data_IF_051489537997
#
_entry.id   IF_051489537997
#
_cell.length_a   1.000
_cell.length_b   1.000
_cell.length_c   1.000
_cell.angle_alpha   90.00
_cell.angle_beta   90.00
_cell.angle_gamma   90.00
#
_symmetry.space_group_name_H-M   'P 1'
#
loop_
_entity.id
_entity.type
_entity.pdbx_description
1 polymer ?
#
# COMPACT_ATOMS: atom_id res chain seq x y z
N UNK A 1 14.35 17.18 -17.05
CA UNK A 1 14.34 15.80 -16.71
C UNK A 1 15.61 15.33 -16.05
N UNK A 2 16.08 15.92 -15.15
CA UNK A 2 16.79 14.84 -13.99
C UNK A 2 16.61 13.95 -12.81
N UNK A 3 15.14 14.08 -12.75
CA UNK A 3 14.88 13.23 -11.58
C UNK A 3 14.78 11.72 -11.96
N UNK A 4 14.03 11.56 -13.40
CA UNK A 4 14.06 10.20 -13.75
C UNK A 4 15.37 9.43 -13.69
N UNK A 5 16.56 9.61 -13.79
CA UNK A 5 18.17 9.05 -13.79
C UNK A 5 18.33 8.77 -12.61
N UNK A 6 17.89 9.87 -11.49
CA UNK A 6 18.21 9.04 -10.07
C UNK A 6 17.70 7.84 -9.57
N UNK A 7 16.25 7.84 -10.10
CA UNK A 7 15.69 6.61 -9.57
C UNK A 7 15.94 5.29 -10.06
N UNK A 8 16.23 5.15 -11.69
CA UNK A 8 16.96 4.23 -12.26
C UNK A 8 18.46 4.05 -11.71
N UNK A 9 19.09 4.73 -11.42
CA UNK A 9 20.33 4.31 -10.37
C UNK A 9 19.89 3.87 -9.00
N UNK A 10 18.73 4.62 -7.99
CA UNK A 10 18.47 3.25 -7.14
C UNK A 10 18.04 2.21 -7.32
N UNK A 11 17.41 1.75 -8.37
CA UNK A 11 16.76 0.54 -8.89
C UNK A 11 18.32 -0.26 -9.59
N UNK A 12 18.81 0.18 -9.94
CA UNK A 12 20.23 -0.23 -11.01
C UNK A 12 21.40 -0.77 -10.26
N UNK A 13 21.58 0.54 -9.26
CA UNK A 13 22.84 0.52 -8.40
C UNK A 13 22.78 -0.58 -7.81
N UNK A 14 23.17 -1.68 -8.22
CA UNK A 14 23.96 -2.94 -7.18
C UNK A 14 23.49 -3.79 -6.35
N UNK A 15 22.45 -3.06 -5.74
CA UNK A 15 20.98 -3.64 -4.84
C UNK A 15 20.40 -4.59 -5.48
N UNK A 16 20.57 -5.94 -5.55
CA UNK A 16 19.18 -6.57 -5.99
C UNK A 16 18.25 -6.11 -5.22
N UNK A 17 17.01 -6.08 -6.38
CA UNK A 17 16.19 -5.34 -5.63
C UNK A 17 15.40 -6.46 -4.63
N UNK A 18 15.70 -6.53 -3.73
CA UNK A 18 15.20 -7.71 -2.28
C UNK A 18 13.80 -7.98 -2.69
N UNK A 19 13.68 -9.59 -3.06
CA UNK A 19 12.56 -10.04 -3.14
C UNK A 19 11.60 -9.62 -1.88
N UNK A 20 10.46 -9.03 -2.48
CA UNK A 20 8.97 -8.71 -1.43
C UNK A 20 9.20 -7.32 -0.63
N UNK A 21 8.73 -6.22 -1.34
CA UNK A 21 8.96 -5.15 -1.07
C UNK A 21 7.85 -4.10 -0.41
N UNK A 22 7.39 -3.75 0.52
CA UNK A 22 6.49 -2.61 1.15
C UNK A 22 6.90 -1.21 1.08
N UNK A 23 5.62 -0.49 0.39
CA UNK A 23 6.24 0.85 0.05
C UNK A 23 4.69 1.38 0.38
N UNK A 24 5.01 2.31 1.50
CA UNK A 24 3.87 2.99 1.78
C UNK A 24 4.17 4.95 1.78
N UNK A 25 3.34 5.08 0.52
CA UNK A 25 3.48 6.97 0.49
C UNK A 25 2.85 7.69 1.09
N UNK A 26 3.29 8.84 1.34
CA UNK A 26 2.50 9.89 1.56
C UNK A 26 2.67 11.06 0.68
N UNK A 27 2.05 12.10 0.54
CA UNK A 27 2.26 13.20 -0.64
C UNK A 27 1.48 13.93 -1.13
N UNK A 28 1.26 14.86 -1.16
CA UNK A 28 -0.27 15.89 -1.89
C UNK A 28 -0.45 15.54 -3.63
N UNK A 29 -1.72 15.47 -3.97
CA UNK A 29 -1.98 14.91 -5.02
C UNK A 29 -1.24 15.60 -6.13
N UNK A 30 -0.75 14.57 -7.10
CA UNK A 30 -0.26 15.27 -8.49
C UNK A 30 1.01 15.17 -7.96
N UNK A 31 1.80 14.74 -7.31
CA UNK A 31 3.10 14.94 -6.99
C UNK A 31 4.01 13.79 -7.58
N UNK A 32 3.58 12.99 -8.14
CA UNK A 32 4.13 11.97 -9.35
C UNK A 32 4.22 10.71 -8.54
N UNK A 33 3.54 9.90 -7.33
CA UNK A 33 3.84 9.16 -6.52
C UNK A 33 3.49 7.94 -7.68
N UNK A 34 2.21 7.67 -8.23
CA UNK A 34 1.65 7.14 -9.29
C UNK A 34 2.19 5.92 -10.25
N UNK A 35 2.95 7.20 -10.97
CA UNK A 35 4.28 6.68 -11.91
C UNK A 35 5.27 5.71 -11.56
N UNK A 36 5.69 6.33 -10.60
CA UNK A 36 7.14 5.72 -9.13
C UNK A 36 6.53 4.52 -8.91
N UNK A 37 5.20 4.32 -7.89
CA UNK A 37 4.69 3.35 -7.56
C UNK A 37 4.53 2.00 -8.26
N UNK A 38 3.74 2.36 -9.75
CA UNK A 38 3.96 1.44 -10.50
C UNK A 38 5.24 0.24 -11.05
N UNK A 39 6.70 1.50 -10.89
CA UNK A 39 7.27 0.60 -11.57
C UNK A 39 8.28 0.14 -10.42
N UNK A 40 7.41 -0.38 -9.13
CA UNK A 40 7.88 -1.26 -8.91
C UNK A 40 7.62 -3.11 -8.90
N UNK A 41 8.98 -3.70 -8.36
CA UNK A 41 9.16 -4.95 -9.25
C UNK A 41 7.40 -6.20 -8.66
N UNK A 42 7.43 -6.33 -9.99
CA UNK A 42 6.13 -8.03 -10.18
C UNK A 42 6.70 -9.16 -9.54
N UNK A 43 6.06 -10.18 -8.54
CA UNK A 43 3.87 -9.39 -8.86
C UNK A 43 3.73 -7.97 -7.61
N UNK A 44 2.91 -7.85 -8.34
CA UNK A 44 2.58 -5.88 -7.45
C UNK A 44 1.29 -6.18 -7.22
N UNK A 45 1.30 -6.03 -6.14
CA UNK A 45 -0.09 -5.42 -5.38
C UNK A 45 -0.48 -4.24 -4.88
N UNK A 46 -1.05 -3.58 -5.18
CA UNK A 46 -1.77 -2.20 -4.63
C UNK A 46 -3.36 -2.17 -3.85
N UNK A 47 -3.17 -1.63 -2.90
CA UNK A 47 -4.17 -1.66 -2.12
C UNK A 47 -4.44 0.14 -2.64
N UNK A 48 -5.45 0.43 -2.81
CA UNK A 48 -5.65 1.96 -3.38
C UNK A 48 -6.89 2.34 -2.22
N UNK A 49 -6.50 3.20 -1.51
CA UNK A 49 -7.11 4.02 -0.56
C UNK A 49 -8.22 5.29 -0.92
N UNK A 50 -8.09 5.70 -2.05
CA UNK A 50 -8.81 6.57 -2.75
C UNK A 50 -7.45 7.90 -3.44
N UNK A 51 -8.46 8.73 -4.01
CA UNK A 51 -7.88 9.48 -4.96
C UNK A 51 -6.74 9.12 -6.60
N UNK A 52 -7.50 8.13 -6.78
CA UNK A 52 -7.28 7.30 -8.14
C UNK A 52 -6.59 8.10 -9.15
N UNK A 53 -5.09 7.16 -9.38
CA UNK A 53 -4.46 7.57 -10.65
C UNK A 53 -3.72 6.38 -10.57
N UNK A 54 -3.03 5.26 -9.69
CA UNK A 54 -1.95 4.95 -10.25
C UNK A 54 -2.75 3.70 -11.03
N UNK A 55 -3.93 3.17 -11.33
CA UNK A 55 -4.82 2.67 -11.55
C UNK A 55 -4.08 2.61 -13.17
N UNK A 56 -4.35 4.05 -13.73
CA UNK A 56 -3.57 4.33 -15.12
C UNK A 56 -2.32 4.05 -15.53
N UNK A 57 -1.61 3.31 -14.18
CA UNK A 57 -0.34 3.30 -14.62
C UNK A 57 0.20 1.60 -14.55
N UNK A 58 -0.55 0.97 -13.96
CA UNK A 58 -0.74 -0.08 -13.99
C UNK A 58 -1.11 -1.65 -14.86
N UNK A 59 -0.53 -2.64 -14.91
CA UNK A 59 -0.82 -3.92 -16.10
C UNK A 59 -2.23 -3.62 -16.14
N UNK A 60 -2.92 -3.71 -16.87
CA UNK A 60 -4.73 -3.78 -17.08
C UNK A 60 -4.74 -5.03 -16.99
N UNK A 61 -6.11 -5.71 -16.31
CA UNK A 61 -6.53 -7.02 -15.87
C UNK A 61 -6.62 -7.64 -17.65
N UNK A 62 -6.41 -8.72 -17.60
CA UNK A 62 -7.60 -9.26 -18.67
C UNK A 62 -8.92 -8.63 -18.83
N UNK A 63 -9.53 -8.67 -20.19
CA UNK A 63 -11.18 -8.83 -20.31
C UNK A 63 -11.40 -9.47 -20.36
N UNK A 64 -12.48 -10.77 -19.95
CA UNK A 64 -13.58 -11.63 -20.39
C UNK A 64 -14.29 -11.25 -19.99
N UNK A 65 -14.96 -11.53 -21.07
CA UNK A 65 -16.49 -11.24 -21.69
C UNK A 65 -16.64 -9.52 -21.43
N UNK A 66 -15.94 -8.58 -21.85
CA UNK A 66 -16.09 -7.36 -22.05
C UNK A 66 -15.71 -6.88 -20.08
N UNK A 67 -15.79 -7.71 -19.36
CA UNK A 67 -15.55 -7.17 -17.67
C UNK A 67 -14.24 -7.73 -17.38
N UNK A 68 -13.65 -6.48 -16.76
CA UNK A 68 -12.54 -6.37 -15.98
C UNK A 68 -12.42 -7.96 -15.09
N UNK A 69 -11.66 -8.86 -14.96
CA UNK A 69 -11.78 -9.90 -14.14
C UNK A 69 -10.28 -10.14 -13.88
N UNK A 70 -10.02 -9.87 -12.91
CA UNK A 70 -8.35 -10.50 -11.96
C UNK A 70 -7.98 -12.16 -12.07
N UNK A 71 -6.71 -12.23 -12.58
CA UNK A 71 -6.74 -13.22 -12.58
C UNK A 71 -5.59 -13.96 -11.70
N UNK A 72 -5.49 -14.13 -11.03
CA UNK A 72 -4.55 -14.49 -10.00
C UNK A 72 -3.91 -15.42 -9.69
N UNK A 73 -3.61 -16.39 -11.27
CA UNK A 73 -2.75 -16.98 -11.70
C UNK A 73 -1.44 -16.15 -12.70
N UNK A 74 -2.09 -15.37 -13.39
CA UNK A 74 -1.63 -14.20 -13.81
C UNK A 74 -0.58 -13.04 -13.03
N UNK A 75 -1.73 -12.70 -12.22
CA UNK A 75 -0.45 -12.21 -11.00
C UNK A 75 0.43 -12.41 -10.48
N UNK A 76 0.33 -13.62 -10.04
CA UNK A 76 1.48 -14.43 -9.16
C UNK A 76 2.44 -14.85 -10.51
N UNK A 77 2.43 -14.93 -11.34
CA UNK A 77 3.39 -14.94 -12.82
C UNK A 77 3.83 -13.55 -13.16
N UNK A 78 3.43 -12.46 -12.50
CA UNK A 78 4.23 -11.29 -13.31
C UNK A 78 3.41 -10.09 -14.10
N UNK A 79 2.36 -10.84 -14.83
CA UNK A 79 1.85 -11.23 -16.01
C UNK A 79 0.48 -10.04 -15.92
N UNK A 80 0.19 -9.91 -14.86
CA UNK A 80 -0.88 -8.67 -14.44
C UNK A 80 0.15 -7.82 -12.92
N UNK A 81 -0.89 -6.46 -12.49
CA UNK A 81 -0.90 -5.90 -11.28
C UNK A 81 -2.31 -6.53 -10.82
N UNK A 82 -2.35 -6.62 -9.35
CA UNK A 82 -3.55 -6.66 -8.82
C UNK A 82 -3.65 -5.28 -8.17
N UNK A 83 -4.33 -4.43 -8.52
CA UNK A 83 -5.30 -3.56 -7.72
C UNK A 83 -6.60 -3.70 -7.10
N UNK A 84 -6.34 -3.52 -5.98
CA UNK A 84 -7.50 -3.49 -4.94
C UNK A 84 -7.62 -1.87 -4.23
N UNK A 85 -8.85 -1.19 -4.82
CA UNK A 85 -9.34 -0.02 -4.15
C UNK A 85 -10.33 -0.28 -3.00
N UNK A 86 -10.01 0.03 -2.05
CA UNK A 86 -10.63 -0.26 -0.64
C UNK A 86 -11.25 1.28 -0.28
N UNK A 87 -12.34 1.23 0.53
CA UNK A 87 -12.98 2.13 0.53
C UNK A 87 -13.50 1.94 2.11
N UNK A 88 -12.67 2.13 3.22
CA UNK A 88 -13.24 2.45 4.62
C UNK A 88 -12.31 1.02 5.51
N UNK A 89 -12.35 1.12 6.51
CA UNK A 89 -11.46 0.26 7.48
C UNK A 89 -11.56 -1.54 7.30
N UNK A 90 -12.67 -1.75 7.30
CA UNK A 90 -13.14 -3.10 7.08
C UNK A 90 -12.17 -3.14 6.01
N UNK A 91 -12.56 -2.90 4.54
CA UNK A 91 -11.78 -3.60 3.37
C UNK A 91 -10.83 -3.25 3.39
N UNK A 92 -9.75 -2.81 3.80
CA UNK A 92 -8.46 -2.10 4.30
C UNK A 92 -7.71 -3.62 5.22
N UNK A 93 -8.41 -3.61 5.83
CA UNK A 93 -8.01 -4.65 6.30
C UNK A 93 -7.94 -5.80 5.69
N UNK A 94 -9.08 -6.61 5.40
CA UNK A 94 -9.17 -7.32 4.32
C UNK A 94 -7.85 -7.47 3.06
N UNK A 95 -7.91 -6.43 2.43
CA UNK A 95 -6.97 -6.38 1.32
C UNK A 95 -4.85 -6.65 2.25
N UNK A 96 -5.54 -5.96 3.41
CA UNK A 96 -3.91 -6.21 4.53
C UNK A 96 -3.45 -7.86 4.78
N UNK A 97 -4.49 -8.43 5.25
CA UNK A 97 -4.79 -9.84 5.46
C UNK A 97 -4.28 -10.47 4.52
N UNK A 98 -5.52 -10.16 3.49
CA UNK A 98 -4.63 -11.20 1.80
C UNK A 98 -3.19 -10.85 1.52
N UNK A 99 -3.19 -9.80 1.37
CA UNK A 99 -1.31 -9.31 0.97
C UNK A 99 -0.59 -10.49 2.33
N UNK A 100 -0.38 -10.36 3.18
CA UNK A 100 -0.16 -10.78 4.16
C UNK A 100 0.03 -12.31 3.88
N UNK A 101 -0.99 -12.71 3.64
CA UNK A 101 -1.50 -14.26 3.67
C UNK A 101 -0.19 -14.73 2.10
N UNK A 102 -0.38 -14.21 1.18
CA UNK A 102 0.37 -14.58 -0.01
C UNK A 102 1.67 -13.81 -0.23
N UNK A 103 1.98 -13.22 0.75
CA UNK A 103 3.14 -12.67 0.49
C UNK A 103 4.90 -13.09 0.24
N UNK A 104 4.55 -14.75 0.20
CA UNK A 104 5.71 -15.15 -0.96
C UNK A 104 5.48 -15.00 -2.19
N UNK A 105 3.89 -14.82 -2.48
CA UNK A 105 3.78 -14.52 -3.95
C UNK A 105 4.20 -13.25 -4.90
N UNK A 106 3.85 -11.84 -4.05
CA UNK A 106 4.68 -10.97 -4.63
C UNK A 106 5.72 -10.24 -4.23
N UNK A 107 6.41 -9.81 -5.07
CA UNK A 107 7.50 -9.03 -5.14
C UNK A 107 7.32 -7.52 -4.48
N UNK A 108 6.02 -7.06 -4.55
CA UNK A 108 5.73 -5.39 -4.04
C UNK A 108 4.51 -5.53 -3.65
N UNK A 109 4.50 -5.23 -2.51
CA UNK A 109 3.22 -4.33 -2.11
C UNK A 109 3.29 -2.64 -1.70
N UNK A 110 2.08 -2.36 -2.38
CA UNK A 110 2.24 -0.44 -2.05
C UNK A 110 0.93 -0.46 -1.90
N UNK A 111 0.92 0.45 -0.56
CA UNK A 111 -0.21 0.80 -0.26
C UNK A 111 -0.54 2.38 -0.43
N UNK A 112 -1.61 2.71 -1.43
CA UNK A 112 -1.40 4.31 -2.11
C UNK A 112 -2.67 5.16 -1.12
N UNK A 113 -2.28 6.31 -0.76
CA UNK A 113 -3.06 6.92 -0.02
C UNK A 113 -3.38 6.58 1.52
N UNK A 114 -2.21 6.25 2.16
CA UNK A 114 -2.24 5.17 3.68
C UNK A 114 -2.49 6.29 4.62
N UNK A 115 -2.38 7.61 4.28
CA UNK A 115 -3.29 8.86 5.23
C UNK A 115 -4.90 8.70 5.57
N UNK A 116 -5.36 8.36 4.30
CA UNK A 116 -6.99 8.31 3.69
C UNK A 116 -7.35 7.18 4.46
N UNK A 117 -6.31 6.22 4.62
CA UNK A 117 -6.74 4.62 5.70
C UNK A 117 -6.54 5.27 6.92
N UNK A 118 -5.65 5.93 7.46
CA UNK A 118 -5.48 6.79 8.53
C UNK A 118 -7.07 7.51 8.93
N UNK A 119 -7.09 8.52 8.43
CA UNK A 119 -8.35 9.17 8.75
C UNK A 119 -9.79 8.23 8.67
N UNK A 120 -9.78 7.29 7.52
CA UNK A 120 -11.20 6.84 7.41
C UNK A 120 -11.12 5.76 8.71
N UNK A 121 -10.18 5.20 9.62
CA UNK A 121 -10.21 4.50 10.68
C UNK A 121 -10.25 5.43 11.84
N UNK A 122 -9.57 6.84 11.99
CA UNK A 122 -10.14 7.76 13.29
C UNK A 122 -11.75 7.70 12.87
N UNK A 123 -11.94 8.04 11.59
CA UNK A 123 -13.72 8.05 11.56
C UNK A 123 -14.81 7.03 12.07
N UNK A 124 -14.21 6.17 11.36
CA UNK A 124 -14.82 5.06 12.22
C UNK A 124 -14.64 4.77 13.51
N UNK A 125 -13.98 5.27 14.28
CA UNK A 125 -13.55 5.11 15.93
C UNK A 125 -14.94 6.48 16.45
N UNK A 126 -14.61 7.87 15.59
CA UNK A 126 -14.89 8.86 15.79
C UNK A 126 -16.70 8.50 16.10
N UNK A 127 -17.78 7.70 14.74
CA UNK A 127 -18.45 7.26 14.53
C UNK A 127 -18.92 6.37 15.86
N UNK A 128 -18.24 5.52 15.92
CA UNK A 128 -18.03 4.42 17.26
C UNK A 128 -18.28 5.00 18.82
N UNK A 129 -17.87 5.86 19.02
CA UNK A 129 -18.09 6.21 19.96
C UNK A 129 -18.92 7.88 20.29
N UNK A 130 -19.47 7.90 18.81
CA UNK A 130 -20.42 8.51 18.85
C UNK A 130 -20.32 10.77 19.05
N UNK A 131 -19.00 10.63 18.62
CA UNK A 131 -18.13 12.38 18.40
C UNK A 131 -16.49 11.83 18.78
N UNK A 132 -15.68 13.50 19.16
CA UNK A 132 -14.60 13.37 18.58
C UNK A 132 -14.32 11.81 20.03
N UNK A 133 -12.78 11.64 19.15
CA UNK A 133 -12.21 10.76 20.03
C UNK A 133 -11.50 11.92 21.17
N UNK A 134 -11.89 10.91 22.43
CA UNK A 134 -11.40 11.91 24.14
C UNK A 134 -10.45 10.71 24.80
N UNK A 135 -9.36 11.79 25.16
CA UNK A 135 -8.44 10.69 26.27
C UNK A 135 -8.39 9.49 26.15
N UNK A 136 -8.94 8.86 27.09
CA UNK A 136 -8.32 7.26 27.16
C UNK A 136 -8.77 6.32 25.75
N UNK A 137 -9.53 7.15 25.59
CA UNK A 137 -10.35 6.46 23.94
C UNK A 137 -9.33 5.78 22.73
N UNK A 138 -8.01 7.12 22.99
CA UNK A 138 -7.23 7.16 22.09
C UNK A 138 -6.46 5.84 22.13
N UNK A 139 -6.33 5.48 23.10
CA UNK A 139 -5.44 3.77 23.38
C UNK A 139 -6.80 2.65 22.34
N UNK A 140 -7.72 2.68 22.30
CA UNK A 140 -8.40 2.07 21.55
C UNK A 140 -8.59 2.07 20.00
N UNK A 141 -8.06 3.43 19.54
CA UNK A 141 -7.54 3.67 18.09
C UNK A 141 -6.79 3.82 17.97
N UNK A 142 -5.42 3.74 18.73
CA UNK A 142 -3.84 3.99 18.34
C UNK A 142 -4.15 2.36 18.42
N UNK A 143 -4.17 1.42 19.10
CA UNK A 143 -3.68 -0.18 19.23
C UNK A 143 -3.67 -0.68 18.43
N UNK A 144 -4.97 -1.12 17.74
CA UNK A 144 -5.41 -1.78 16.52
C UNK A 144 -4.23 -1.37 15.19
N UNK A 145 -4.13 0.27 15.09
CA UNK A 145 -3.46 0.58 13.80
C UNK A 145 -1.51 0.37 13.48
N UNK A 146 -1.66 0.46 15.69
CA UNK A 146 -0.22 0.36 15.95
C UNK A 146 -0.05 -1.25 15.56
N UNK A 147 -0.74 -2.29 15.90
CA UNK A 147 -0.57 -3.47 15.51
C UNK A 147 -0.56 -4.09 14.02
N UNK A 148 -1.63 -3.37 13.20
CA UNK A 148 -0.98 -3.74 11.77
C UNK A 148 -0.32 -3.32 10.75
N UNK A 149 0.15 -2.18 11.69
CA UNK A 149 1.90 -1.56 11.04
C UNK A 149 2.49 -2.94 11.51
N UNK A 150 2.60 -3.08 13.15
CA UNK A 150 3.89 -4.11 13.52
C UNK A 150 3.72 -5.16 12.51
N UNK A 151 2.66 -5.29 12.56
CA UNK A 151 2.31 -7.22 11.28
C UNK A 151 2.68 -6.88 10.03
N UNK A 152 2.59 -5.38 9.32
CA UNK A 152 2.87 -5.14 7.73
C UNK A 152 4.61 -5.20 8.03
N UNK A 153 5.10 -4.27 9.11
CA UNK A 153 6.84 -4.46 9.25
C UNK A 153 7.44 -5.24 9.51
N UNK A 154 6.88 -6.59 10.89
CA UNK A 154 7.06 -8.18 11.07
C UNK A 154 7.32 -8.94 9.35
N UNK A 155 6.24 -8.76 8.40
CA UNK A 155 6.04 -9.74 7.19
C UNK A 155 7.68 -9.66 6.62
N UNK A 156 7.81 -10.98 5.85
CA UNK A 156 8.79 -11.54 4.82
C UNK A 156 9.06 -10.51 3.89
N UNK A 157 8.21 -9.65 3.40
CA UNK A 157 8.31 -8.30 2.29
C UNK A 157 9.37 -7.32 3.19
N UNK A 158 10.82 -7.27 2.90
CA UNK A 158 11.73 -5.85 3.26
C UNK A 158 10.57 -4.65 3.12
N UNK A 159 10.84 -3.61 4.16
CA UNK A 159 10.92 -2.45 3.74
C UNK A 159 10.94 -1.41 2.86
N UNK A 160 11.06 -1.24 1.97
CA UNK A 160 11.46 -0.68 0.79
C UNK A 160 11.27 0.61 0.23
N UNK A 161 10.93 1.69 0.61
CA UNK A 161 10.06 2.58 0.84
C UNK A 161 9.32 3.28 2.29
N UNK A 162 9.89 3.53 2.77
CA UNK A 162 9.63 4.15 3.95
C UNK A 162 10.41 5.39 4.91
N UNK A 163 11.03 6.25 4.19
CA UNK A 163 11.83 7.38 4.20
C UNK A 163 10.96 7.82 5.04
N UNK A 164 9.50 8.30 5.35
CA UNK A 164 8.57 8.99 6.07
C UNK A 164 8.00 7.96 7.64
N UNK A 165 8.17 6.80 7.61
CA UNK A 165 7.74 6.04 8.56
C UNK A 165 8.68 6.08 9.60
N UNK A 166 9.84 5.94 9.25
CA UNK A 166 10.62 5.73 10.64
C UNK A 166 10.53 6.63 11.49
N UNK A 167 10.37 8.32 10.86
CA UNK A 167 10.34 9.39 11.49
C UNK A 167 8.58 8.96 12.20
N UNK A 168 7.87 8.49 11.54
CA UNK A 168 6.20 8.88 12.09
C UNK A 168 6.01 7.66 13.76
N UNK A 169 6.43 6.65 13.20
CA UNK A 169 6.08 5.22 14.10
C UNK A 169 7.67 5.48 15.29
N UNK A 170 9.13 5.68 15.23
CA UNK A 170 9.65 5.50 15.78
C UNK A 170 10.39 7.17 16.30
N UNK A 171 10.04 8.76 16.06
CA UNK A 171 9.81 9.37 16.79
C UNK A 171 8.35 9.98 17.52
N UNK A 172 7.97 9.05 18.70
CA UNK A 172 7.91 9.62 20.22
C UNK A 172 7.69 8.33 21.11
#
# INVERSE_FOLDING_TARGET
>A
MAGLKSIEHLLSGGGQTRRGMKILVFGPTGSGKSPLLASFPRPLMVIDCGEGGIQTYLKPPALVDGKQQVNLDRVFKGEEDLCVTVQGEDQMSQAIDFALSNEDKFNSLVIDGYNLAWEDHMDWYNDKFGGDIQGGQWRLVKGPWKARQKRLMRSRLNVGFSAWLRDIAYEQ
#
